data_IF_199323487324
#
_entry.id   IF_199323487324
#
_cell.length_a   1.000
_cell.length_b   1.000
_cell.length_c   1.000
_cell.angle_alpha   90.00
_cell.angle_beta   90.00
_cell.angle_gamma   90.00
#
_symmetry.space_group_name_H-M   'P 1'
#
loop_
_entity.id
_entity.type
_entity.pdbx_description
1 polymer ?
#
# COMPACT_ATOMS: atom_id res chain seq x y z
N UNK A 1 -67.43 26.84 -14.38
CA UNK A 1 -67.43 26.31 -13.14
C UNK A 1 -66.30 25.47 -13.21
N UNK A 2 -64.93 25.51 -12.58
CA UNK A 2 -63.73 24.83 -11.96
C UNK A 2 -62.71 24.23 -12.65
N UNK A 3 -61.68 24.67 -13.13
CA UNK A 3 -60.45 24.82 -12.58
C UNK A 3 -60.12 23.45 -11.42
N UNK A 4 -59.16 22.40 -12.03
CA UNK A 4 -58.16 22.31 -11.27
C UNK A 4 -56.80 21.92 -12.22
N UNK A 5 -55.72 22.32 -11.65
CA UNK A 5 -54.44 22.21 -12.32
C UNK A 5 -53.79 21.31 -11.00
N UNK A 6 -52.83 20.02 -11.11
CA UNK A 6 -51.93 19.24 -10.33
C UNK A 6 -51.34 19.19 -10.91
N UNK A 7 -50.06 19.46 -10.16
CA UNK A 7 -48.86 20.42 -9.68
C UNK A 7 -47.69 18.64 -9.38
N UNK A 8 -46.57 18.84 -10.66
CA UNK A 8 -45.51 17.55 -10.74
C UNK A 8 -44.55 17.98 -9.31
N UNK A 9 -44.73 16.99 -8.46
CA UNK A 9 -43.68 17.26 -7.07
C UNK A 9 -42.55 16.49 -7.24
N UNK A 10 -41.61 16.73 -7.71
CA UNK A 10 -40.31 16.35 -7.92
C UNK A 10 -39.72 16.42 -6.43
N UNK A 11 -39.34 15.14 -5.70
CA UNK A 11 -38.70 15.08 -4.78
C UNK A 11 -37.21 15.44 -4.90
N UNK A 12 -36.48 16.58 -4.29
CA UNK A 12 -35.53 16.79 -3.63
C UNK A 12 -35.42 16.00 -2.66
N UNK A 13 -34.33 15.02 -3.10
CA UNK A 13 -33.40 14.02 -2.14
C UNK A 13 -32.14 15.30 -1.69
N UNK A 14 -32.17 15.39 -0.69
CA UNK A 14 -30.97 16.22 -0.01
C UNK A 14 -30.14 15.40 0.27
N UNK A 15 -28.68 15.06 -0.54
CA UNK A 15 -27.55 15.04 -0.38
C UNK A 15 -26.86 15.80 0.96
N UNK A 16 -26.96 15.14 2.00
CA UNK A 16 -26.39 15.75 3.31
C UNK A 16 -24.88 16.09 3.55
N UNK A 17 -24.51 16.58 2.61
CA UNK A 17 -23.25 16.60 2.68
C UNK A 17 -22.67 17.31 4.04
N UNK A 18 -21.78 15.98 4.80
CA UNK A 18 -21.35 16.08 5.94
C UNK A 18 -19.99 16.74 5.66
N UNK A 19 -19.98 18.28 5.66
CA UNK A 19 -18.71 19.15 5.98
C UNK A 19 -18.22 19.25 7.35
N UNK A 20 -16.83 17.91 7.12
CA UNK A 20 -15.46 17.69 8.30
C UNK A 20 -15.42 19.34 8.11
N UNK A 21 -15.49 20.55 8.61
CA UNK A 21 -15.03 21.89 8.80
C UNK A 21 -13.70 21.16 9.63
N UNK A 22 -12.36 20.83 9.48
CA UNK A 22 -11.66 20.54 10.32
C UNK A 22 -11.01 22.59 10.50
N UNK A 23 -11.28 23.53 11.49
CA UNK A 23 -10.72 24.33 11.61
C UNK A 23 -9.80 24.47 12.32
N UNK A 24 -8.68 24.52 11.18
CA UNK A 24 -7.10 24.31 11.35
C UNK A 24 -7.15 26.24 11.52
N UNK A 25 -6.93 26.67 13.47
CA UNK A 25 -6.67 27.47 14.24
C UNK A 25 -5.20 28.22 13.01
N UNK A 26 -5.81 28.94 12.67
CA UNK A 26 -4.22 29.69 11.63
C UNK A 26 -3.79 30.52 12.50
N UNK A 27 -2.78 30.30 13.73
CA UNK A 27 -2.36 30.89 14.14
C UNK A 27 -1.08 31.92 13.00
N UNK A 28 -1.39 32.70 12.48
CA UNK A 28 -0.57 33.52 11.45
C UNK A 28 0.85 33.43 12.47
N UNK A 29 1.81 32.32 12.17
CA UNK A 29 3.44 32.85 12.26
C UNK A 29 3.87 33.98 11.27
N UNK A 30 3.81 34.96 12.41
CA UNK A 30 4.64 35.97 11.47
C UNK A 30 6.32 35.43 10.99
N UNK A 31 6.30 35.12 9.52
CA UNK A 31 7.63 34.68 9.14
C UNK A 31 8.65 36.21 9.15
N UNK A 32 9.31 36.37 10.68
CA UNK A 32 10.60 37.44 10.71
C UNK A 32 11.76 36.95 9.38
N UNK A 33 11.53 37.93 8.75
CA UNK A 33 12.59 38.44 7.29
C UNK A 33 14.28 38.81 7.98
N UNK A 34 14.67 37.59 8.62
CA UNK A 34 16.00 37.68 8.50
C UNK A 34 16.24 36.52 7.51
N UNK A 35 16.53 36.71 6.18
CA UNK A 35 16.81 36.03 4.88
C UNK A 35 18.36 35.79 4.81
N UNK A 36 18.95 34.84 6.10
CA UNK A 36 20.20 34.35 5.85
C UNK A 36 19.97 33.90 4.55
N UNK A 37 21.20 33.96 3.57
CA UNK A 37 21.27 33.25 2.21
C UNK A 37 21.24 31.71 2.51
N UNK A 38 20.30 31.05 2.34
CA UNK A 38 20.31 29.37 2.45
C UNK A 38 21.75 29.18 1.83
N UNK A 39 22.17 28.53 2.59
CA UNK A 39 22.96 27.84 2.57
C UNK A 39 23.34 26.55 1.53
N UNK A 40 21.92 26.37 0.66
CA UNK A 40 22.44 25.45 -0.41
C UNK A 40 23.41 24.33 -1.05
N UNK A 41 24.47 25.64 -0.47
CA UNK A 41 26.30 24.99 -1.61
C UNK A 41 26.13 24.21 -0.46
N UNK A 42 26.50 24.46 1.03
CA UNK A 42 26.61 23.20 2.08
C UNK A 42 25.55 22.05 2.48
N UNK A 43 24.28 22.47 2.50
CA UNK A 43 23.35 21.22 2.24
C UNK A 43 23.29 20.33 1.06
N UNK A 44 23.84 20.74 0.04
CA UNK A 44 24.54 19.96 -0.96
C UNK A 44 25.25 19.18 -1.01
N UNK A 45 26.53 20.00 -0.32
CA UNK A 45 27.84 19.03 0.09
C UNK A 45 27.95 17.88 1.11
N UNK A 46 27.07 18.57 1.87
CA UNK A 46 26.97 17.36 3.07
C UNK A 46 25.88 15.93 3.22
N UNK A 47 25.42 16.55 2.09
CA UNK A 47 23.66 15.33 1.68
C UNK A 47 24.56 13.85 1.50
N UNK A 48 23.22 13.10 1.60
CA UNK A 48 23.61 11.47 2.01
C UNK A 48 22.99 11.14 0.43
N UNK A 49 24.26 10.46 0.48
CA UNK A 49 24.07 9.46 -1.19
C UNK A 49 23.41 7.97 -0.52
N UNK A 50 22.31 7.05 -1.35
CA UNK A 50 22.19 5.97 -1.19
C UNK A 50 22.53 5.21 -2.45
N UNK A 51 23.31 3.97 -2.64
CA UNK A 51 22.96 3.60 -3.83
C UNK A 51 21.92 1.99 -3.48
N UNK A 52 21.16 1.24 -3.89
CA UNK A 52 20.32 0.43 -4.30
C UNK A 52 20.67 -0.77 -5.75
N UNK A 53 20.54 -2.27 -5.36
CA UNK A 53 20.88 -3.02 -6.55
C UNK A 53 19.60 -4.27 -6.06
N UNK A 54 18.92 -4.20 -7.18
CA UNK A 54 17.82 -5.76 -6.65
C UNK A 54 17.86 -6.13 -7.95
N UNK A 55 18.44 -7.63 -8.02
CA UNK A 55 17.89 -8.83 -8.82
C UNK A 55 15.97 -9.64 -8.65
N UNK A 56 15.93 -9.70 -9.52
CA UNK A 56 14.77 -10.96 -9.36
C UNK A 56 14.70 -11.50 -10.41
N UNK A 57 14.37 -13.16 -10.49
CA UNK A 57 13.59 -13.93 -10.94
C UNK A 57 12.59 -14.19 -10.46
N UNK A 58 11.04 -14.38 -11.21
CA UNK A 58 10.60 -14.37 -10.63
C UNK A 58 9.53 -15.57 -11.65
N UNK A 59 8.94 -16.95 -10.99
CA UNK A 59 8.39 -17.74 -12.40
C UNK A 59 7.14 -17.65 -11.44
N UNK A 60 6.49 -17.71 -12.48
CA UNK A 60 4.81 -17.78 -12.48
C UNK A 60 3.98 -19.09 -13.31
N UNK A 61 3.67 -20.23 -13.15
CA UNK A 61 2.99 -21.16 -13.48
C UNK A 61 1.30 -20.93 -13.43
N UNK A 62 0.21 -20.69 -14.01
CA UNK A 62 -1.00 -20.07 -13.92
C UNK A 62 -1.76 -21.05 -14.57
N UNK A 63 -2.99 -21.70 -14.22
CA UNK A 63 -4.26 -22.04 -14.88
C UNK A 63 -4.86 -21.02 -15.77
N UNK A 64 -5.37 -21.43 -16.98
CA UNK A 64 -5.70 -20.96 -17.64
C UNK A 64 -4.89 -19.70 -19.19
N UNK A 65 -3.81 -20.03 -18.57
CA UNK A 65 -2.29 -19.49 -19.74
C UNK A 65 -1.90 -20.78 -20.08
N UNK A 66 -1.27 -20.53 -21.65
CA UNK A 66 -1.14 -21.20 -22.32
C UNK A 66 0.29 -22.09 -22.17
N UNK A 67 1.39 -20.54 -21.92
CA UNK A 67 2.98 -20.65 -21.17
C UNK A 67 2.96 -20.16 -19.69
N UNK A 68 4.20 -20.41 -19.11
CA UNK A 68 4.94 -20.36 -17.66
C UNK A 68 5.08 -18.84 -17.76
N UNK A 69 5.13 -17.98 -17.12
CA UNK A 69 6.03 -16.64 -16.94
C UNK A 69 7.35 -17.07 -16.13
N UNK A 70 8.35 -16.54 -16.65
CA UNK A 70 9.70 -16.27 -16.56
C UNK A 70 9.98 -14.87 -16.84
N UNK A 71 10.28 -14.23 -15.52
CA UNK A 71 10.43 -12.68 -15.33
C UNK A 71 11.93 -12.32 -14.79
N UNK A 72 13.01 -12.19 -15.76
CA UNK A 72 14.12 -12.24 -14.87
C UNK A 72 14.56 -10.15 -14.82
N UNK A 73 14.23 -9.46 -14.24
CA UNK A 73 14.36 -8.40 -13.99
C UNK A 73 15.46 -7.78 -12.82
N UNK A 74 15.75 -6.54 -13.28
CA UNK A 74 16.89 -5.81 -12.12
C UNK A 74 16.49 -4.43 -11.83
N UNK A 75 16.73 -3.74 -10.45
CA UNK A 75 16.59 -2.34 -10.24
C UNK A 75 17.95 -1.90 -10.03
N UNK A 76 17.95 -0.93 -10.53
CA UNK A 76 18.97 0.45 -9.85
C UNK A 76 18.49 1.51 -9.33
N UNK A 77 18.64 1.35 -7.95
CA UNK A 77 18.18 2.68 -7.23
C UNK A 77 19.50 3.90 -6.71
N UNK A 78 19.52 5.20 -6.98
CA UNK A 78 19.71 6.14 -6.85
C UNK A 78 19.03 6.85 -5.43
N UNK A 79 19.16 7.32 -4.24
CA UNK A 79 18.73 8.30 -3.34
C UNK A 79 19.78 9.07 -3.06
N UNK A 80 18.82 10.51 -3.00
CA UNK A 80 20.32 11.46 -2.41
C UNK A 80 18.84 12.31 -1.38
N UNK A 81 19.28 12.82 -0.66
CA UNK A 81 19.36 13.89 0.12
C UNK A 81 20.00 14.89 0.80
N UNK A 82 19.64 16.35 0.75
CA UNK A 82 20.65 17.10 1.37
C UNK A 82 20.72 17.09 2.68
N UNK A 83 21.73 17.83 3.25
CA UNK A 83 21.41 17.97 4.47
C UNK A 83 20.43 18.92 5.09
N UNK A 84 20.44 19.11 6.53
CA UNK A 84 19.62 19.82 6.70
C UNK A 84 19.76 21.56 7.00
N UNK A 85 19.38 22.22 6.10
CA UNK A 85 19.40 23.85 6.31
C UNK A 85 18.41 25.06 6.28
N UNK A 86 18.48 25.55 7.72
CA UNK A 86 17.60 26.08 7.58
C UNK A 86 15.99 25.85 7.76
N UNK A 87 15.51 24.53 8.72
CA UNK A 87 15.29 23.55 9.22
C UNK A 87 14.43 22.86 7.89
N UNK A 88 15.11 22.98 6.37
CA UNK A 88 14.61 22.45 5.17
C UNK A 88 15.72 20.98 4.85
N UNK A 89 14.87 20.05 4.12
CA UNK A 89 15.84 19.19 3.60
C UNK A 89 15.01 18.92 2.19
N UNK A 90 15.67 18.54 1.17
CA UNK A 90 15.71 18.18 -0.51
C UNK A 90 15.76 17.03 -0.27
N UNK A 91 14.86 16.15 -0.87
CA UNK A 91 14.86 14.45 -1.55
C UNK A 91 15.10 13.99 -2.79
N UNK A 92 15.59 13.83 -3.34
CA UNK A 92 15.51 12.84 -4.75
C UNK A 92 15.80 11.37 -4.56
N UNK A 93 14.81 10.65 -5.32
CA UNK A 93 15.26 9.01 -5.36
C UNK A 93 14.49 8.90 -6.66
N UNK A 94 15.51 8.14 -7.69
CA UNK A 94 14.98 7.56 -8.68
C UNK A 94 15.46 6.02 -9.34
N UNK A 95 14.66 5.12 -9.51
CA UNK A 95 14.88 3.90 -10.19
C UNK A 95 15.21 4.06 -11.75
N UNK A 96 15.76 2.57 -12.03
CA UNK A 96 15.60 1.85 -13.49
C UNK A 96 15.48 0.65 -13.42
N UNK A 97 14.42 0.47 -14.04
CA UNK A 97 14.15 -0.94 -13.77
C UNK A 97 14.48 -1.70 -14.98
N UNK A 98 14.86 -3.03 -15.34
CA UNK A 98 15.51 -3.44 -16.38
C UNK A 98 15.19 -4.96 -16.37
N UNK A 99 14.87 -5.46 -17.36
CA UNK A 99 14.24 -6.89 -17.61
C UNK A 99 15.57 -7.40 -18.46
N UNK A 100 16.10 -8.65 -18.56
CA UNK A 100 17.75 -9.30 -18.33
C UNK A 100 17.35 -10.51 -18.78
N UNK A 101 17.30 -10.64 -20.69
CA UNK A 101 16.87 -11.64 -20.85
C UNK A 101 15.84 -11.72 -21.86
N UNK A 102 15.22 -12.71 -22.50
CA UNK A 102 14.30 -13.00 -22.80
C UNK A 102 12.72 -12.59 -22.13
N UNK A 103 11.62 -11.69 -22.54
CA UNK A 103 10.27 -11.49 -21.93
C UNK A 103 9.59 -12.50 -21.99
N UNK A 104 9.39 -13.83 -21.52
CA UNK A 104 8.26 -14.31 -21.27
C UNK A 104 7.42 -14.04 -19.88
N UNK A 105 6.57 -13.16 -20.00
CA UNK A 105 6.05 -12.75 -19.46
C UNK A 105 5.18 -11.14 -19.34
N UNK A 106 4.05 -11.57 -18.76
CA UNK A 106 3.49 -10.01 -18.86
C UNK A 106 3.40 -8.80 -17.98
N UNK A 107 4.19 -7.69 -18.77
CA UNK A 107 4.82 -6.80 -17.91
C UNK A 107 3.57 -5.81 -17.72
N UNK A 108 2.42 -5.92 -18.07
CA UNK A 108 0.98 -5.02 -18.49
C UNK A 108 1.82 -4.09 -19.15
N UNK A 109 2.54 -3.94 -19.99
CA UNK A 109 2.63 -2.69 -20.88
C UNK A 109 3.39 -3.41 -22.02
N UNK A 110 3.98 -4.74 -22.42
CA UNK A 110 4.89 -5.68 -23.38
C UNK A 110 3.99 -6.37 -24.36
N UNK A 111 2.70 -6.47 -24.17
CA UNK A 111 1.52 -7.06 -24.97
C UNK A 111 1.59 -8.39 -24.91
N UNK A 112 2.62 -9.31 -24.34
CA UNK A 112 2.60 -10.63 -23.59
C UNK A 112 1.16 -11.67 -23.25
N UNK A 113 0.05 -10.95 -23.53
CA UNK A 113 -0.57 -11.72 -22.79
C UNK A 113 -0.96 -13.17 -22.85
N UNK A 114 0.07 -14.03 -23.59
CA UNK A 114 -0.42 -15.39 -23.39
C UNK A 114 0.70 -16.03 -21.74
N UNK A 115 0.98 -15.29 -21.47
CA UNK A 115 1.94 -15.35 -20.13
C UNK A 115 1.36 -14.85 -18.93
N UNK A 116 1.43 -15.28 -17.88
CA UNK A 116 0.85 -14.33 -16.59
C UNK A 116 1.60 -13.41 -16.26
N UNK A 117 0.93 -12.55 -15.66
CA UNK A 117 1.11 -11.47 -15.30
C UNK A 117 2.41 -11.28 -14.12
N UNK A 118 3.51 -10.52 -14.59
CA UNK A 118 4.33 -10.11 -13.19
C UNK A 118 4.57 -9.02 -14.00
N UNK A 119 4.42 -7.59 -12.95
CA UNK A 119 3.90 -6.19 -13.01
C UNK A 119 4.83 -5.45 -12.84
N UNK A 120 6.05 -5.84 -13.30
CA UNK A 120 7.86 -4.98 -13.58
C UNK A 120 7.89 -4.57 -14.48
N UNK A 121 7.25 -3.52 -15.40
CA UNK A 121 7.40 -3.13 -16.41
C UNK A 121 9.16 -2.46 -16.37
N UNK A 122 10.06 -2.43 -16.97
CA UNK A 122 11.18 -1.63 -17.54
C UNK A 122 11.20 -0.05 -17.66
N UNK A 123 12.27 0.76 -17.72
CA UNK A 123 12.28 1.93 -17.57
C UNK A 123 12.79 2.72 -16.40
N UNK A 124 12.98 3.86 -16.36
CA UNK A 124 13.45 5.23 -15.38
C UNK A 124 12.32 5.85 -15.00
N UNK A 125 12.04 5.87 -13.60
CA UNK A 125 11.01 6.23 -12.58
C UNK A 125 11.63 7.36 -11.61
N UNK A 126 11.11 8.10 -11.54
CA UNK A 126 11.30 9.19 -9.95
C UNK A 126 10.48 8.64 -9.16
N UNK A 127 10.65 7.95 -8.27
CA UNK A 127 10.21 7.53 -6.61
C UNK A 127 9.75 8.97 -6.03
N UNK A 128 11.04 9.53 -5.61
CA UNK A 128 10.64 10.85 -4.81
C UNK A 128 11.69 12.24 -5.35
N UNK A 129 10.56 13.30 -4.95
CA UNK A 129 11.43 14.62 -5.11
C UNK A 129 10.41 15.09 -4.82
N UNK A 130 10.72 15.68 -2.94
CA UNK A 130 10.49 16.69 -2.09
C UNK A 130 11.50 17.88 -1.65
N UNK A 131 10.43 18.73 -0.91
CA UNK A 131 10.68 20.00 -0.25
C UNK A 131 10.29 19.45 0.82
N UNK A 132 10.93 19.31 1.94
CA UNK A 132 10.54 19.05 3.89
C UNK A 132 11.06 20.08 4.90
N UNK A 133 9.98 21.19 5.11
CA UNK A 133 10.47 21.92 6.29
C UNK A 133 9.65 21.55 7.69
N UNK A 134 10.73 21.53 8.41
CA UNK A 134 10.57 21.14 9.76
C UNK A 134 9.98 22.37 11.00
N UNK A 135 9.21 22.69 11.52
CA UNK A 135 8.79 23.52 12.72
C UNK A 135 8.22 23.39 13.82
N UNK A 136 9.50 22.99 14.95
CA UNK A 136 9.68 22.62 15.96
C UNK A 136 8.69 20.99 16.06
N UNK A 137 7.76 21.00 16.38
CA UNK A 137 6.69 19.70 16.71
C UNK A 137 6.27 19.32 14.90
N UNK A 138 6.20 20.43 14.14
CA UNK A 138 5.58 20.15 12.63
C UNK A 138 6.29 19.53 11.29
N UNK A 139 6.36 18.87 10.95
CA UNK A 139 7.19 18.63 9.47
C UNK A 139 5.96 18.95 8.23
N UNK A 140 6.10 19.61 7.43
CA UNK A 140 5.52 20.07 5.97
C UNK A 140 6.41 19.21 5.16
N UNK A 141 5.75 18.07 3.78
CA UNK A 141 6.56 17.71 2.76
C UNK A 141 5.89 18.09 2.04
N UNK A 142 6.22 18.60 0.64
CA UNK A 142 5.45 19.30 -0.41
C UNK A 142 6.22 18.20 -1.73
N UNK A 143 5.69 17.52 -2.83
CA UNK A 143 6.14 16.75 -3.74
C UNK A 143 5.83 15.67 -3.61
N UNK A 144 6.68 14.69 -4.76
CA UNK A 144 6.78 13.45 -4.77
C UNK A 144 7.35 12.37 -3.88
N UNK A 145 6.47 11.36 -2.62
CA UNK A 145 7.09 11.00 -1.62
C UNK A 145 6.19 9.76 -1.28
N UNK A 146 6.68 9.30 -0.61
CA UNK A 146 6.13 7.97 0.06
C UNK A 146 5.18 8.27 1.34
N UNK A 147 3.82 7.55 1.35
CA UNK A 147 2.96 7.81 2.57
C UNK A 147 2.65 6.12 2.54
N UNK A 148 3.05 5.69 3.57
CA UNK A 148 3.14 4.41 4.44
C UNK A 148 2.12 4.59 5.49
N UNK A 149 0.78 3.92 6.00
CA UNK A 149 -0.13 3.90 6.79
C UNK A 149 -0.53 2.65 7.43
N UNK A 150 -0.95 2.50 9.05
CA UNK A 150 -1.22 1.15 9.55
C UNK A 150 -1.27 -0.13 8.65
N UNK A 151 0.20 -0.69 8.57
CA UNK A 151 0.55 -1.61 8.27
C UNK A 151 0.55 -1.93 6.95
N UNK A 152 -0.04 -0.84 6.31
CA UNK A 152 0.17 -0.59 4.22
C UNK A 152 -1.16 -1.31 4.08
N UNK A 153 -2.56 -1.87 5.01
CA UNK A 153 -2.99 -2.12 4.10
C UNK A 153 -4.41 -1.96 3.69
N UNK A 154 -4.56 -0.82 3.67
CA UNK A 154 -5.51 0.33 3.07
C UNK A 154 -4.31 1.00 2.29
N UNK A 155 -3.50 1.69 3.06
CA UNK A 155 -2.68 2.98 2.34
C UNK A 155 -1.03 2.71 2.03
N UNK A 156 -0.34 2.34 1.20
CA UNK A 156 0.87 2.05 1.02
C UNK A 156 1.81 2.17 -0.44
N UNK A 157 2.88 1.98 -0.54
CA UNK A 157 4.57 1.93 -1.31
C UNK A 157 4.41 0.94 -2.34
N UNK A 158 3.70 -0.74 -1.91
CA UNK A 158 4.23 -1.57 -2.37
C UNK A 158 5.66 -1.85 -2.94
N UNK A 159 6.46 -1.48 -2.44
CA UNK A 159 8.27 -1.97 -2.13
C UNK A 159 8.52 -2.95 -2.67
N UNK A 160 7.66 -4.52 -2.88
CA UNK A 160 8.13 -5.50 -3.45
C UNK A 160 8.23 -5.61 -4.84
N UNK A 161 7.17 -4.43 -5.77
CA UNK A 161 7.58 -4.52 -7.14
C UNK A 161 9.13 -4.16 -7.37
N UNK A 162 9.53 -3.78 -8.46
CA UNK A 162 10.57 -3.02 -9.19
C UNK A 162 10.44 -1.55 -8.71
N UNK A 163 8.97 -1.35 -9.52
CA UNK A 163 9.06 0.48 -9.72
C UNK A 163 7.63 0.33 -8.33
N UNK A 164 8.14 1.62 -7.37
CA UNK A 164 7.18 1.42 -6.20
C UNK A 164 6.12 2.73 -6.30
N UNK A 165 5.16 2.45 -5.65
CA UNK A 165 3.68 3.23 -5.83
C UNK A 165 4.22 4.22 -4.94
N UNK A 166 4.46 5.86 -5.18
CA UNK A 166 4.28 7.20 -4.68
C UNK A 166 3.29 8.10 -4.97
N UNK A 167 3.42 9.08 -4.20
CA UNK A 167 2.36 10.19 -3.92
C UNK A 167 3.16 11.61 -4.16
N UNK A 168 1.88 12.06 -5.10
CA UNK A 168 2.38 13.27 -4.94
C UNK A 168 1.56 14.13 -4.62
N UNK A 169 1.64 15.53 -3.67
CA UNK A 169 1.30 16.10 -2.82
C UNK A 169 1.28 16.94 -1.53
N UNK A 170 1.28 17.11 -1.01
CA UNK A 170 1.10 17.94 0.57
C UNK A 170 0.49 16.88 1.63
N UNK A 171 1.92 16.82 2.45
CA UNK A 171 1.94 16.07 3.90
C UNK A 171 2.65 16.66 4.69
N UNK A 172 1.54 16.73 5.94
CA UNK A 172 1.71 17.28 7.47
C UNK A 172 1.45 16.77 8.11
N UNK A 173 2.53 16.58 9.03
CA UNK A 173 3.03 15.17 10.36
C UNK A 173 3.20 16.62 11.55
N UNK A 174 2.23 16.44 12.69
CA UNK A 174 2.65 17.16 13.72
C UNK A 174 2.31 16.32 14.93
N UNK A 175 3.11 16.61 15.88
CA UNK A 175 2.89 15.95 17.07
C UNK A 175 2.06 17.30 18.13
N UNK A 176 0.51 17.10 18.70
CA UNK A 176 0.15 17.49 19.53
C UNK A 176 -0.30 17.30 20.72
N UNK A 177 0.49 17.32 21.75
CA UNK A 177 0.86 16.65 22.68
C UNK A 177 1.05 15.16 22.64
N UNK A 178 0.43 14.16 23.29
CA UNK A 178 0.60 12.74 23.26
C UNK A 178 0.05 12.24 21.63
N UNK A 179 -0.72 12.73 21.08
CA UNK A 179 -1.19 12.48 19.87
C UNK A 179 -0.18 13.07 18.20
N UNK A 180 0.44 11.63 17.84
CA UNK A 180 0.57 12.01 16.51
C UNK A 180 -0.16 12.08 15.53
N UNK A 181 0.04 13.38 14.69
CA UNK A 181 -1.18 13.87 13.76
C UNK A 181 -0.24 13.19 12.14
N UNK A 182 -0.95 12.42 11.14
CA UNK A 182 -0.44 12.48 9.75
C UNK A 182 -1.60 12.87 9.01
N UNK A 183 -1.19 14.21 8.19
CA UNK A 183 -2.82 14.28 7.16
C UNK A 183 -2.17 14.67 5.91
N UNK A 184 -2.67 13.90 4.65
CA UNK A 184 -2.02 14.37 3.46
C UNK A 184 -3.46 14.97 2.56
N UNK A 185 -2.83 15.56 1.64
CA UNK A 185 -3.78 15.84 0.21
C UNK A 185 -2.98 15.48 -0.83
N UNK A 186 -3.30 14.82 -1.81
CA UNK A 186 -2.71 13.65 -2.80
C UNK A 186 -3.58 14.08 -4.21
N UNK A 187 -2.85 14.56 -5.16
CA UNK A 187 -3.36 14.78 -6.27
C UNK A 187 -2.84 14.21 -7.13
N UNK A 188 -2.15 13.16 -7.13
CA UNK A 188 -1.51 12.01 -7.94
C UNK A 188 -0.87 10.75 -7.21
N UNK A 189 -1.65 9.78 -7.71
CA UNK A 189 -0.56 8.46 -6.94
C UNK A 189 0.19 7.53 -8.21
N UNK A 190 1.39 8.20 -7.90
CA UNK A 190 2.06 7.23 -9.53
C UNK A 190 2.20 5.58 -8.89
N UNK A 191 1.72 4.97 -9.67
CA UNK A 191 1.49 3.15 -9.57
C UNK A 191 2.71 2.27 -10.01
N UNK A 192 2.61 1.44 -9.46
CA UNK A 192 3.44 0.26 -9.80
C UNK A 192 3.72 -0.12 -11.59
N UNK A 193 2.79 0.36 -12.18
CA UNK A 193 2.59 0.22 -13.56
C UNK A 193 3.17 1.22 -14.78
N UNK A 194 3.85 2.14 -14.38
CA UNK A 194 4.66 3.49 -14.35
C UNK A 194 6.04 2.61 -14.90
N UNK A 195 7.07 3.14 -15.75
CA UNK A 195 6.88 5.01 -16.08
C UNK A 195 6.18 5.24 -17.34
N UNK A 196 5.21 4.36 -18.01
CA UNK A 196 4.22 4.70 -19.28
C UNK A 196 2.95 3.60 -18.87
N UNK A 197 1.99 4.22 -19.42
CA UNK A 197 0.58 4.04 -19.61
C UNK A 197 0.37 2.61 -20.73
N UNK A 198 0.23 1.39 -19.80
CA UNK A 198 -0.22 -0.05 -20.35
C UNK A 198 -1.92 -0.07 -20.57
N UNK A 199 -2.08 -1.42 -20.00
CA UNK A 199 -3.72 -1.60 -19.99
C UNK A 199 -3.84 -1.35 -18.71
N UNK A 200 -3.25 -1.16 -17.60
CA UNK A 200 -3.19 -0.43 -16.13
C UNK A 200 -2.43 1.05 -16.57
N UNK A 201 -3.25 2.09 -16.22
CA UNK A 201 -2.55 3.28 -16.11
C UNK A 201 -1.40 3.48 -14.59
N UNK A 202 -0.33 3.95 -15.65
CA UNK A 202 0.73 4.60 -14.26
C UNK A 202 0.93 5.13 -13.32
N UNK A 203 -0.52 6.45 -13.54
CA UNK A 203 -1.16 6.88 -12.75
C UNK A 203 -2.39 7.54 -12.94
N UNK A 204 -3.18 7.64 -11.26
CA UNK A 204 -4.14 7.77 -10.79
C UNK A 204 -4.31 9.33 -10.66
N UNK A 205 -5.46 10.20 -11.25
CA UNK A 205 -5.24 11.74 -10.61
C UNK A 205 -6.55 11.82 -10.04
N UNK A 206 -6.35 12.79 -8.79
CA UNK A 206 -7.47 13.35 -8.19
C UNK A 206 -7.43 13.97 -6.87
N UNK A 207 -8.27 14.15 -6.01
CA UNK A 207 -8.46 14.78 -5.10
C UNK A 207 -8.36 14.60 -3.75
N UNK A 208 -7.40 13.29 -3.37
CA UNK A 208 -7.41 12.61 -2.49
C UNK A 208 -6.92 13.51 -0.71
N UNK A 209 -7.66 12.28 -0.29
CA UNK A 209 -7.47 12.95 1.25
C UNK A 209 -7.13 11.97 2.19
N UNK A 210 -5.46 11.59 2.92
CA UNK A 210 -5.24 10.46 4.14
C UNK A 210 -5.19 11.27 5.60
N UNK A 211 -5.89 11.38 6.47
CA UNK A 211 -5.92 11.03 8.14
C UNK A 211 -5.44 10.22 8.87
N UNK A 212 -4.89 10.12 9.71
CA UNK A 212 -4.23 9.37 10.92
C UNK A 212 -4.01 10.14 12.12
N UNK A 213 -4.77 10.01 12.83
CA UNK A 213 -4.03 10.26 14.45
C UNK A 213 -4.07 9.13 15.37
N UNK A 214 -2.73 8.93 15.83
CA UNK A 214 -2.49 7.64 17.04
C UNK A 214 -1.47 8.92 18.16
N UNK A 215 -2.26 7.86 19.22
CA UNK A 215 -1.60 7.68 20.48
C UNK A 215 -1.13 6.27 21.13
N UNK A 216 0.00 6.87 21.85
CA UNK A 216 0.06 5.20 23.29
C UNK A 216 -0.57 5.80 24.10
N UNK A 217 -1.97 4.92 24.43
CA UNK A 217 -2.56 5.01 26.29
C UNK A 217 -1.47 4.56 27.19
N UNK A 218 -0.69 3.80 27.13
CA UNK A 218 0.54 3.34 27.64
C UNK A 218 1.97 2.29 27.03
N UNK A 219 2.51 2.50 27.45
CA UNK A 219 4.04 1.14 27.13
C UNK A 219 3.56 -0.01 26.55
N UNK A 220 3.84 -0.05 25.30
CA UNK A 220 3.64 -1.00 24.76
C UNK A 220 2.47 -1.30 23.67
N UNK A 221 1.41 0.05 23.72
CA UNK A 221 0.37 -0.22 23.20
C UNK A 221 0.28 1.30 22.49
N UNK A 222 -0.33 1.16 21.29
CA UNK A 222 -0.86 2.33 20.55
C UNK A 222 -2.23 1.73 19.98
N UNK A 223 -3.05 3.33 20.14
CA UNK A 223 -4.52 3.28 19.07
C UNK A 223 -4.42 4.39 18.06
N UNK A 224 -4.70 3.74 16.89
CA UNK A 224 -5.29 5.11 15.88
C UNK A 224 -6.61 4.99 15.24
N UNK A 225 -7.05 6.04 14.77
CA UNK A 225 -7.78 6.39 13.84
C UNK A 225 -8.11 7.05 13.02
N UNK A 226 -8.49 6.84 11.75
CA UNK A 226 -7.79 7.11 10.46
C UNK A 226 -9.46 7.35 9.68
N UNK A 227 -8.91 8.38 8.55
CA UNK A 227 -10.03 8.24 7.03
C UNK A 227 -8.82 8.49 6.36
N UNK A 228 -9.44 7.80 5.19
CA UNK A 228 -9.24 7.73 3.81
C UNK A 228 -10.03 8.06 3.03
N UNK A 229 -9.83 9.27 2.45
CA UNK A 229 -10.92 9.56 1.38
C UNK A 229 -10.06 9.54 -0.04
N UNK A 230 -10.56 8.96 -0.89
CA UNK A 230 -9.80 8.44 -2.15
C UNK A 230 -10.72 8.70 -3.25
N UNK A 231 -10.42 10.17 -3.81
CA UNK A 231 -11.05 10.57 -5.41
C UNK A 231 -9.64 10.22 -6.26
N UNK A 232 -10.40 8.87 -7.07
CA UNK A 232 -9.19 8.43 -8.31
C UNK A 232 -10.44 9.03 -9.35
N UNK A 233 -9.41 9.67 -10.37
CA UNK A 233 -9.92 10.28 -11.49
C UNK A 233 -9.13 9.37 -12.74
N UNK A 234 -9.86 9.24 -13.94
CA UNK A 234 -8.85 9.12 -15.00
C UNK A 234 -9.12 6.94 -15.31
N UNK A 235 -9.77 7.05 -16.29
CA UNK A 235 -9.14 5.17 -16.59
C UNK A 235 -10.01 4.56 -15.70
N UNK A 236 -9.34 3.47 -15.15
CA UNK A 236 -9.79 2.72 -14.41
C UNK A 236 -10.16 2.97 -12.77
N UNK A 237 -9.71 4.49 -12.65
CA UNK A 237 -9.87 5.18 -11.22
C UNK A 237 -11.44 4.88 -10.81
N UNK A 238 -11.98 4.95 -11.37
CA UNK A 238 -13.70 5.75 -10.69
C UNK A 238 -14.36 4.72 -10.06
N UNK A 239 -14.12 3.64 -10.84
CA UNK A 239 -14.42 2.13 -9.40
C UNK A 239 -13.71 1.90 -8.65
N UNK A 240 -12.98 2.53 -8.15
CA UNK A 240 -11.76 2.49 -7.02
C UNK A 240 -11.85 3.84 -6.19
N UNK A 241 -12.36 4.59 -6.54
CA UNK A 241 -12.86 5.42 -5.55
C UNK A 241 -13.28 5.65 -4.24
N UNK A 242 -13.11 5.70 -2.98
CA UNK A 242 -13.67 5.23 -1.84
C UNK A 242 -13.46 6.34 -0.57
N UNK A 243 -14.58 6.01 0.42
CA UNK A 243 -14.08 6.98 2.03
C UNK A 243 -14.03 5.59 2.68
N UNK A 244 -12.97 5.51 3.65
CA UNK A 244 -12.74 4.45 4.58
C UNK A 244 -12.53 5.18 6.02
N UNK A 245 -13.03 4.69 6.86
CA UNK A 245 -12.81 5.40 8.29
C UNK A 245 -12.60 4.34 9.03
N UNK A 246 -11.48 4.30 10.27
CA UNK A 246 -11.05 2.93 10.56
C UNK A 246 -10.55 3.11 12.33
N UNK A 247 -10.05 2.14 13.18
CA UNK A 247 -9.86 2.56 14.03
C UNK A 247 -8.20 0.91 14.28
N UNK A 248 -7.00 1.19 14.05
CA UNK A 248 -6.40 0.22 14.36
C UNK A 248 -5.62 0.44 15.81
N UNK A 249 -5.64 -1.11 16.16
CA UNK A 249 -4.68 -1.01 17.68
C UNK A 249 -3.65 -2.24 17.68
N UNK A 250 -2.54 -1.59 18.54
CA UNK A 250 -1.30 -3.08 18.86
C UNK A 250 -1.26 -2.66 20.24
N UNK A 251 -0.80 -3.75 20.33
CA UNK A 251 -0.70 -3.96 22.18
C UNK A 251 0.45 -5.37 22.34
N UNK A 252 0.80 -4.94 23.32
CA UNK A 252 2.35 -5.85 23.79
C UNK A 252 1.93 -6.54 24.86
N UNK A 253 1.47 -7.90 25.16
CA UNK A 253 1.16 -8.46 26.08
C UNK A 253 2.23 -9.67 26.16
N UNK A 254 3.57 -8.86 26.79
CA UNK A 254 4.91 -9.92 27.32
C UNK A 254 5.22 -10.32 25.56
N UNK A 255 5.14 -12.01 25.51
CA UNK A 255 5.94 -12.84 24.62
C UNK A 255 4.61 -12.41 23.56
N UNK A 256 3.54 -12.05 23.62
CA UNK A 256 2.41 -11.65 22.98
C UNK A 256 2.28 -10.48 22.20
N UNK A 257 2.24 -10.04 20.63
CA UNK A 257 1.66 -9.09 20.12
C UNK A 257 0.64 -9.27 19.49
N UNK A 258 -0.42 -8.62 19.61
CA UNK A 258 -1.81 -8.33 19.32
C UNK A 258 -1.50 -6.78 18.32
N UNK A 259 -2.73 -7.55 16.91
CA UNK A 259 -2.80 -6.45 15.98
C UNK A 259 -4.16 -6.56 15.98
N UNK A 260 -5.03 -5.23 15.95
CA UNK A 260 -6.43 -5.50 15.49
C UNK A 260 -6.74 -4.34 14.96
N UNK A 261 -7.88 -4.37 14.05
CA UNK A 261 -8.15 -3.03 13.09
C UNK A 261 -9.59 -3.08 12.72
N UNK A 262 -10.62 -1.93 12.43
CA UNK A 262 -11.67 -2.48 12.22
C UNK A 262 -12.20 -0.86 11.38
N UNK A 263 -12.69 -1.37 9.85
CA UNK A 263 -13.08 0.07 9.51
C UNK A 263 -14.47 -0.51 8.72
N UNK A 264 -14.85 1.03 8.28
CA UNK A 264 -15.93 1.03 7.43
C UNK A 264 -15.78 1.48 5.91
N UNK A 265 -15.85 1.28 5.03
CA UNK A 265 -16.10 1.64 3.67
C UNK A 265 -17.16 2.03 3.15
N UNK A 266 -17.23 2.97 2.08
CA UNK A 266 -18.37 2.99 1.39
C UNK A 266 -17.99 3.76 -0.03
N UNK A 267 -18.95 3.87 -0.97
CA UNK A 267 -18.68 4.63 -2.48
C UNK A 267 -18.11 6.02 -2.14
N UNK A 268 -17.37 6.89 -2.80
CA UNK A 268 -17.11 8.21 -2.68
C UNK A 268 -16.61 9.02 -4.06
N UNK A 269 -16.58 10.10 -4.36
CA UNK A 269 -16.33 10.73 -6.04
C UNK A 269 -17.21 9.86 -6.71
N UNK A 270 -16.59 10.14 -7.60
CA UNK A 270 -16.90 9.65 -9.12
C UNK A 270 -17.22 8.08 -9.26
N UNK A 271 -17.25 7.13 -8.18
CA UNK A 271 -17.39 5.62 -8.11
C UNK A 271 -18.67 5.43 -8.81
N UNK A 272 -19.01 4.70 -9.56
CA UNK A 272 -19.76 4.32 -10.22
C UNK A 272 -21.28 3.09 -9.32
N UNK A 273 -20.70 2.93 -8.24
CA UNK A 273 -20.95 1.49 -7.59
C UNK A 273 -21.22 2.29 -6.30
N UNK A 274 -22.53 2.06 -5.77
CA UNK A 274 -22.83 2.87 -4.56
C UNK A 274 -22.93 1.19 -3.24
N UNK A 275 -21.96 1.38 -2.63
CA UNK A 275 -22.06 0.52 -1.47
C UNK A 275 -21.55 0.18 -0.24
N UNK A 276 -21.86 -0.30 0.91
CA UNK A 276 -21.15 -0.21 2.20
C UNK A 276 -20.75 -2.30 2.13
N UNK A 277 -19.09 -1.20 2.84
CA UNK A 277 -18.61 -2.58 3.29
C UNK A 277 -17.71 -2.29 4.79
N UNK A 278 -17.86 -3.73 5.68
CA UNK A 278 -16.80 -3.18 6.47
C UNK A 278 -15.89 -4.29 6.30
N UNK A 279 -14.16 -3.71 7.29
CA UNK A 279 -13.25 -4.57 6.86
C UNK A 279 -13.25 -4.62 8.67
N UNK A 280 -12.48 -6.30 9.24
CA UNK A 280 -11.74 -6.17 10.25
C UNK A 280 -11.20 -7.32 10.28
N UNK A 281 -9.78 -6.88 10.97
CA UNK A 281 -8.94 -7.92 11.37
C UNK A 281 -8.34 -8.43 12.77
N UNK A 282 -7.86 -9.29 13.13
CA UNK A 282 -7.01 -9.58 14.32
C UNK A 282 -5.81 -10.44 14.08
N UNK A 283 -4.65 -10.31 14.67
CA UNK A 283 -3.44 -11.01 14.65
C UNK A 283 -2.79 -11.40 15.70
N UNK A 284 -2.63 -12.05 16.09
CA UNK A 284 -1.59 -12.61 17.01
C UNK A 284 -0.31 -12.85 17.01
N UNK A 285 0.92 -12.29 17.13
CA UNK A 285 2.45 -12.71 16.84
C UNK A 285 2.83 -13.18 17.98
N UNK A 286 3.52 -14.32 18.53
CA UNK A 286 4.44 -15.19 20.24
C UNK A 286 5.64 -15.71 19.74
N UNK A 287 6.44 -14.71 20.55
CA UNK A 287 7.91 -15.31 20.29
C UNK A 287 7.98 -16.65 21.30
N UNK A 288 8.52 -18.05 20.68
CA UNK A 288 8.19 -19.34 21.42
C UNK A 288 9.56 -19.82 21.57
N UNK A 289 10.77 -19.24 22.23
CA UNK A 289 11.78 -19.72 21.91
C UNK A 289 12.62 -19.58 20.93
N UNK A 290 13.04 -20.45 19.78
CA UNK A 290 13.63 -19.63 18.80
C UNK A 290 12.65 -19.20 17.79
N UNK A 291 11.36 -19.94 17.73
CA UNK A 291 10.01 -19.95 16.75
C UNK A 291 9.45 -18.10 17.29
N UNK A 292 8.75 -17.61 15.98
CA UNK A 292 7.71 -17.05 15.69
C UNK A 292 6.65 -17.44 15.50
N UNK A 293 5.63 -17.67 16.22
CA UNK A 293 4.25 -17.84 15.62
C UNK A 293 3.28 -17.06 15.44
N UNK A 294 2.73 -16.87 14.42
CA UNK A 294 1.72 -15.86 14.05
C UNK A 294 0.61 -17.04 13.76
N UNK A 295 -0.86 -16.09 14.06
CA UNK A 295 -2.03 -16.69 13.61
C UNK A 295 -3.32 -15.30 13.49
N UNK A 296 -3.82 -15.19 12.52
CA UNK A 296 -5.11 -14.15 11.77
C UNK A 296 -6.19 -14.42 11.51
N UNK A 297 -7.03 -13.38 11.41
CA UNK A 297 -8.08 -13.83 10.89
C UNK A 297 -8.18 -12.24 9.86
N UNK A 298 -8.55 -11.95 8.69
CA UNK A 298 -8.50 -11.03 7.94
C UNK A 298 -10.25 -11.16 7.74
N UNK A 299 -10.96 -10.02 6.97
CA UNK A 299 -12.06 -9.78 6.43
C UNK A 299 -12.15 -8.43 6.27
N UNK A 300 -12.22 -8.61 4.39
CA UNK A 300 -12.80 -7.67 3.57
C UNK A 300 -13.80 -8.02 3.26
N UNK A 301 -14.74 -7.35 4.16
CA UNK A 301 -16.43 -7.16 4.26
C UNK A 301 -17.15 -7.16 2.30
N UNK A 302 -18.16 -7.58 2.18
CA UNK A 302 -19.24 -7.68 1.47
C UNK A 302 -20.74 -6.51 1.30
N UNK A 303 -21.10 -5.84 0.56
CA UNK A 303 -22.28 -5.54 0.13
C UNK A 303 -23.36 -6.27 -0.45
N UNK A 304 -23.71 -7.61 0.35
CA UNK A 304 -24.95 -8.34 -0.30
C UNK A 304 -24.39 -9.14 -1.56
N UNK A 305 -22.98 -9.04 -1.70
CA UNK A 305 -22.30 -9.88 -2.84
C UNK A 305 -22.28 -9.17 -4.11
N UNK A 306 -22.75 -7.98 -3.85
CA UNK A 306 -22.91 -7.11 -5.05
C UNK A 306 -21.28 -6.07 -5.00
N UNK A 307 -20.82 -5.73 -4.01
CA UNK A 307 -19.32 -4.82 -3.82
C UNK A 307 -18.65 -5.24 -2.51
N UNK A 308 -17.44 -5.64 -2.84
CA UNK A 308 -16.11 -5.78 -1.93
C UNK A 308 -15.92 -4.62 -0.84
N UNK A 309 -15.15 -5.01 -0.26
CA UNK A 309 -14.19 -3.71 0.42
C UNK A 309 -12.80 -3.82 -0.24
N UNK A 310 -12.37 -2.60 -0.64
CA UNK A 310 -11.42 -2.29 -2.15
C UNK A 310 -10.27 -1.77 -1.08
N UNK A 311 -8.88 -1.53 -1.72
CA UNK A 311 -7.49 -1.63 -1.26
C UNK A 311 -6.55 -0.88 -2.10
N UNK A 312 -7.24 -0.27 -3.12
CA UNK A 312 -6.62 0.19 -4.35
C UNK A 312 -4.93 0.38 -4.33
N UNK A 313 -4.77 1.21 -3.34
CA UNK A 313 -3.68 1.52 -3.18
C UNK A 313 -2.80 0.90 -2.11
N UNK A 314 -2.67 -0.29 -1.29
CA UNK A 314 -2.52 -1.46 -0.49
C UNK A 314 -1.23 -1.71 -1.38
N UNK A 315 -0.29 -2.34 -0.32
CA UNK A 315 0.83 -2.79 -0.28
C UNK A 315 0.35 -4.58 -0.37
N UNK A 316 -0.41 -4.45 -1.33
CA UNK A 316 -1.36 -5.76 -1.47
C UNK A 316 -0.30 -7.56 -1.33
N UNK A 317 1.08 -7.69 -2.08
CA UNK A 317 1.55 -8.39 -1.82
C UNK A 317 2.32 -9.04 -0.74
N UNK A 318 1.77 -7.97 1.04
CA UNK A 318 2.04 -8.59 2.35
C UNK A 318 1.31 -9.40 2.83
N UNK A 319 -0.23 -8.87 1.89
CA UNK A 319 -1.84 -9.79 2.83
C UNK A 319 -2.23 -10.15 1.83
N UNK A 320 -3.23 -11.42 2.13
CA UNK A 320 -3.82 -12.35 1.44
C UNK A 320 -3.16 -13.86 0.69
N UNK A 321 -2.01 -14.21 0.87
CA UNK A 321 -1.01 -15.12 0.37
C UNK A 321 0.01 -14.24 -0.93
N UNK A 322 1.28 -14.81 -0.84
CA UNK A 322 2.25 -14.26 -1.76
C UNK A 322 1.69 -14.59 -3.49
N UNK A 323 0.63 -15.60 -3.61
CA UNK A 323 0.49 -15.81 -5.42
C UNK A 323 -0.38 -14.59 -5.59
N UNK A 324 -1.08 -13.82 -4.86
CA UNK A 324 -1.25 -12.69 -5.25
C UNK A 324 -2.73 -12.79 -6.40
N UNK A 325 -3.26 -13.91 -5.67
CA UNK A 325 -4.88 -14.31 -5.84
C UNK A 325 -5.87 -13.06 -5.80
N UNK A 326 -5.63 -12.48 -4.09
CA UNK A 326 -6.80 -11.55 -3.55
C UNK A 326 -5.80 -9.72 -3.93
N UNK A 327 -5.72 -9.64 -5.59
CA UNK A 327 -5.03 -8.29 -5.26
C UNK A 327 -6.29 -7.52 -5.43
N UNK A 328 -7.65 -7.96 -6.11
CA UNK A 328 -8.09 -7.54 -6.17
C UNK A 328 -9.68 -8.15 -5.78
N UNK A 329 -10.42 -7.45 -4.32
CA UNK A 329 -11.29 -8.53 -3.55
C UNK A 329 -12.42 -8.28 -4.01
N UNK A 330 -12.83 -9.99 -4.36
CA UNK A 330 -13.91 -10.51 -4.76
C UNK A 330 -15.61 -9.66 -4.29
N UNK A 331 -16.42 -9.30 -5.12
CA UNK A 331 -18.05 -8.82 -5.30
C UNK A 331 -18.47 -9.43 -3.74
N UNK A 332 -18.29 -10.85 -3.44
CA UNK A 332 -18.47 -11.31 -2.48
C UNK A 332 -17.83 -11.44 -0.98
N UNK A 333 -16.79 -10.54 -0.99
CA UNK A 333 -15.77 -10.08 -0.06
C UNK A 333 -14.71 -11.14 0.17
N UNK A 334 -13.80 -11.18 0.75
CA UNK A 334 -12.95 -12.30 1.35
C UNK A 334 -12.62 -12.37 2.91
N UNK A 335 -12.53 -13.83 3.48
CA UNK A 335 -11.97 -13.87 4.71
C UNK A 335 -10.79 -14.78 4.82
N UNK A 336 -9.41 -14.48 5.50
CA UNK A 336 -8.79 -14.73 5.49
C UNK A 336 -8.09 -15.62 6.75
N UNK A 337 -8.56 -16.78 6.80
CA UNK A 337 -7.62 -17.42 8.16
C UNK A 337 -6.22 -18.36 7.85
N UNK A 338 -5.36 -17.82 8.42
CA UNK A 338 -4.37 -17.85 8.30
C UNK A 338 -3.07 -18.11 9.19
N UNK A 339 -1.94 -19.24 9.24
CA UNK A 339 -0.69 -19.13 10.62
C UNK A 339 0.37 -19.13 9.65
N UNK A 340 1.50 -18.60 10.53
CA UNK A 340 2.77 -18.85 10.20
C UNK A 340 3.44 -19.18 11.06
N UNK A 341 4.90 -19.84 10.57
CA UNK A 341 6.03 -20.21 11.71
C UNK A 341 6.86 -20.03 10.86
N UNK A 342 7.92 -18.64 11.71
CA UNK A 342 9.13 -18.32 11.01
C UNK A 342 10.33 -18.98 12.27
N UNK A 343 11.59 -18.83 11.91
CA UNK A 343 12.38 -19.39 12.97
C UNK A 343 13.83 -18.72 12.09
N UNK A 344 14.77 -19.20 13.08
CA UNK A 344 16.36 -18.94 12.47
C UNK A 344 16.78 -19.96 12.43
N UNK A 345 17.83 -20.51 11.20
CA UNK A 345 18.33 -21.84 10.44
C UNK A 345 19.99 -21.34 10.75
N UNK A 346 20.94 -21.07 11.39
CA UNK A 346 22.34 -20.35 11.16
C UNK A 346 22.02 -19.09 10.68
N UNK A 347 22.70 -18.56 10.32
CA UNK A 347 22.20 -16.85 9.59
C UNK A 347 20.78 -16.66 8.91
N UNK A 348 19.87 -17.77 7.77
CA UNK A 348 19.18 -17.47 7.65
C UNK A 348 17.75 -17.58 8.42
N UNK A 349 16.78 -16.26 7.96
CA UNK A 349 15.45 -17.03 8.69
C UNK A 349 14.59 -17.74 7.59
N UNK A 350 13.98 -18.76 8.23
CA UNK A 350 12.96 -19.75 7.57
C UNK A 350 11.87 -19.20 7.97
N UNK A 351 10.34 -19.28 7.17
CA UNK A 351 9.26 -19.13 7.07
C UNK A 351 8.28 -19.81 6.68
N UNK A 352 7.67 -20.69 6.90
CA UNK A 352 6.66 -20.93 6.23
C UNK A 352 5.46 -20.61 6.84
N UNK A 353 3.95 -20.39 5.85
CA UNK A 353 3.18 -20.23 6.12
C UNK A 353 1.48 -20.35 4.83
N UNK A 354 0.26 -20.62 5.56
CA UNK A 354 -0.93 -21.70 5.69
C UNK A 354 -1.73 -20.47 5.46
N UNK A 355 -2.13 -20.21 4.45
CA UNK A 355 -3.79 -19.40 4.14
C UNK A 355 -4.99 -20.21 4.08
N UNK A 356 -6.32 -20.09 4.52
CA UNK A 356 -7.56 -20.85 4.04
C UNK A 356 -8.49 -19.80 3.41
N UNK A 357 -8.98 -19.79 2.14
CA UNK A 357 -9.60 -18.56 1.89
C UNK A 357 -11.23 -18.91 1.67
N UNK A 358 -11.97 -17.89 1.82
CA UNK A 358 -13.33 -18.44 2.00
C UNK A 358 -14.31 -16.70 1.84
N UNK A 359 -15.03 -16.48 0.90
CA UNK A 359 -16.02 -15.88 0.13
C UNK A 359 -16.56 -15.51 1.68
N UNK A 360 -16.55 -13.74 2.16
CA UNK A 360 -17.24 -13.20 3.37
C UNK A 360 -18.79 -13.40 3.48
N UNK A 361 -19.42 -13.48 1.85
CA UNK A 361 -20.72 -13.67 1.64
C UNK A 361 -21.13 -14.96 0.99
N UNK A 362 -21.90 -15.29 0.92
CA UNK A 362 -22.85 -16.25 0.01
C UNK A 362 -22.04 -17.99 0.22
N UNK A 363 -21.42 -18.05 1.03
CA UNK A 363 -20.50 -19.37 1.55
C UNK A 363 -19.36 -19.85 0.60
N UNK A 364 -19.04 -19.36 -0.21
CA UNK A 364 -18.32 -19.70 -1.29
C UNK A 364 -16.28 -20.36 -0.78
N UNK A 365 -16.19 -21.51 -0.72
CA UNK A 365 -14.71 -21.38 -0.62
C UNK A 365 -14.44 -21.14 -2.06
N UNK A 366 -12.71 -20.17 -1.52
CA UNK A 366 -12.08 -20.15 -2.47
C UNK A 366 -10.45 -20.90 -2.33
N UNK A 367 -10.36 -21.39 -1.63
CA UNK A 367 -9.32 -22.45 -1.37
C UNK A 367 -8.27 -21.88 -0.60
N UNK A 368 -6.78 -22.48 -0.75
CA UNK A 368 -5.85 -22.66 -0.09
C UNK A 368 -4.48 -22.06 -0.25
N UNK A 369 -3.55 -21.83 0.53
CA UNK A 369 -1.98 -21.29 -0.30
C UNK A 369 -1.09 -21.53 0.82
N UNK A 370 -0.37 -22.15 0.35
CA UNK A 370 1.24 -22.83 1.42
C UNK A 370 1.99 -22.02 0.88
N UNK A 371 2.83 -21.20 1.33
CA UNK A 371 3.85 -20.42 1.29
C UNK A 371 5.27 -21.17 2.27
N UNK A 372 6.54 -20.88 1.59
CA UNK A 372 7.55 -20.90 2.38
C UNK A 372 8.67 -19.65 1.74
N UNK A 373 9.43 -19.44 2.76
CA UNK A 373 10.66 -18.31 2.20
C UNK A 373 12.00 -18.64 3.45
N UNK A 374 12.89 -18.61 2.57
CA UNK A 374 14.27 -18.43 3.06
C UNK A 374 14.59 -16.77 3.16
N UNK A 375 14.97 -15.97 3.98
CA UNK A 375 16.02 -14.76 3.61
C UNK A 375 17.47 -15.19 4.25
N UNK A 376 18.30 -15.13 3.49
CA UNK A 376 19.50 -14.82 3.81
C UNK A 376 20.52 -13.81 3.71
N UNK A 377 21.23 -13.42 5.33
CA UNK A 377 21.90 -11.62 4.90
C UNK A 377 23.21 -12.58 4.56
N UNK A 378 23.93 -11.98 3.65
CA UNK A 378 25.51 -11.93 3.22
C UNK A 378 26.21 -10.85 3.53
N UNK A 379 26.47 -10.52 4.91
CA UNK A 379 27.19 -9.52 5.45
C UNK A 379 26.54 -8.46 5.37
N UNK A 380 26.86 -7.19 5.78
CA UNK A 380 26.13 -5.57 6.23
C UNK A 380 24.64 -5.14 4.86
N UNK A 381 25.38 -5.42 4.04
CA UNK A 381 25.10 -4.69 2.57
C UNK A 381 24.12 -5.94 1.66
N UNK A 382 23.96 -6.87 1.63
CA UNK A 382 24.01 -7.97 0.69
C UNK A 382 22.84 -9.04 1.37
N UNK A 383 21.42 -9.32 0.76
CA UNK A 383 20.52 -10.28 1.44
C UNK A 383 19.95 -11.18 0.01
N UNK A 384 20.19 -12.66 0.27
CA UNK A 384 19.53 -13.23 -0.73
C UNK A 384 17.86 -13.73 -0.57
N UNK A 385 17.72 -14.15 -1.17
CA UNK A 385 15.70 -14.65 -1.18
C UNK A 385 15.36 -15.74 -1.52
N UNK A 386 14.87 -16.77 -1.09
CA UNK A 386 14.42 -17.70 -1.75
C UNK A 386 12.67 -17.57 -1.03
N UNK A 387 11.66 -17.67 -2.19
CA UNK A 387 10.20 -17.67 -2.02
C UNK A 387 9.88 -18.14 -2.73
N UNK A 388 8.51 -19.11 -2.08
CA UNK A 388 7.42 -20.10 -2.87
C UNK A 388 6.29 -19.85 -2.03
N UNK A 389 5.47 -20.14 -3.28
CA UNK A 389 4.06 -20.23 -3.03
C UNK A 389 3.21 -21.16 -3.67
N UNK A 390 2.45 -21.58 -3.72
CA UNK A 390 1.23 -22.07 -4.53
C UNK A 390 -0.17 -22.17 -3.60
N UNK A 391 -1.22 -21.54 -4.99
CA UNK A 391 -3.04 -21.39 -4.25
C UNK A 391 -3.36 -22.87 -5.26
N UNK A 392 -4.06 -23.41 -4.25
CA UNK A 392 -5.02 -24.57 -5.05
C UNK A 392 -6.66 -23.96 -5.08
N UNK A 393 -7.11 -23.33 -5.94
CA UNK A 393 -8.64 -22.89 -6.15
C UNK A 393 -9.57 -24.02 -5.92
N UNK A 394 -10.34 -23.65 -5.44
CA UNK A 394 -12.01 -23.99 -5.29
C UNK A 394 -12.80 -23.42 -6.21
N UNK A 395 -13.69 -22.51 -5.94
CA UNK A 395 -14.96 -21.63 -6.18
C UNK A 395 -14.39 -20.53 -6.30
N UNK A 396 -13.04 -19.69 -6.87
CA UNK A 396 -12.44 -18.86 -6.91
C UNK A 396 -11.33 -18.90 -7.64
N UNK A 397 -11.40 -17.95 -9.17
CA UNK A 397 -9.82 -17.90 -9.81
C UNK A 397 -9.27 -19.31 -10.53
N UNK A 398 -7.78 -19.56 -10.08
CA UNK A 398 -7.64 -20.71 -10.55
C UNK A 398 -6.22 -21.13 -9.85
N UNK A 399 -5.59 -22.42 -10.37
CA UNK A 399 -4.26 -22.54 -9.31
C UNK A 399 -3.29 -22.11 -10.09
N UNK A 400 -2.37 -21.59 -9.32
CA UNK A 400 -1.20 -20.91 -9.40
C UNK A 400 -0.32 -21.36 -8.49
N UNK A 401 0.83 -21.00 -8.78
CA UNK A 401 2.54 -21.83 -8.44
C UNK A 401 3.32 -20.66 -8.55
N UNK A 402 4.06 -19.95 -7.72
CA UNK A 402 4.83 -18.59 -7.80
C UNK A 402 6.37 -18.93 -7.02
N UNK A 403 7.39 -18.61 -7.48
CA UNK A 403 8.85 -19.20 -7.44
C UNK A 403 9.54 -17.68 -7.03
N UNK A 404 10.16 -17.11 -6.19
CA UNK A 404 11.25 -15.89 -6.47
C UNK A 404 12.58 -16.19 -5.87
N UNK A 405 13.31 -15.94 -7.03
CA UNK A 405 14.99 -15.82 -6.43
C UNK A 405 15.26 -14.63 -6.51
N UNK A 406 15.86 -14.03 -5.66
CA UNK A 406 15.91 -12.40 -5.24
C UNK A 406 17.57 -12.05 -4.33
N UNK A 407 17.84 -11.63 -4.90
CA UNK A 407 19.28 -10.22 -4.41
C UNK A 407 18.64 -9.20 -4.22
N UNK A 408 19.18 -8.22 -2.87
CA UNK A 408 19.10 -7.29 -2.75
C UNK A 408 20.14 -6.46 -2.15
N UNK A 409 20.72 -5.55 -2.65
CA UNK A 409 22.10 -4.77 -2.36
C UNK A 409 21.83 -3.32 -2.20
N UNK A 410 22.76 -2.96 -0.55
CA UNK A 410 22.66 -1.59 -0.83
C UNK A 410 23.98 -1.01 0.21
N UNK A 411 24.17 0.21 -0.02
CA UNK A 411 25.50 0.41 0.13
C UNK A 411 25.14 2.31 0.52
#
# INVERSE_FOLDING_TARGET
MARIAEIDGRRVIHSTRLALVVSLVATTATFGTTASALDLSQAVADGKTSLGFRYRLEHVSQDGFDEDALASTARARLTWNSAETDDLTFGIETDYSLILGIEDFNSTTNGRVEYPVVADPDGFDLNQAFVKYAAGATTVTVGRQRINHGGQRILGGVAYRQNEQTYDGIRIQSKAGDVDLDYSYIHNINRIFGPGDGVQPGDWYGNSHALRASLAPSEGHTLAGFAYLLDLSNANGPPNSNATYGVDYEGKFDTLTVSAAIARQSDYADNPMSYDALYYAVKGVADVGALTLTGALEVLGSDGGAAGFRTPVATLHKFQGWTDRFLATPAAGVRDTWFSVAGKVGGATVTGVYHNFQADEGGADYGSEVGFAITYPVGDNLSLLFKTAQYSADEHASDITKLWLMLDWKW
#
